data_IF_286023111980
#
_entry.id   IF_286023111980
#
_cell.length_a   1.000
_cell.length_b   1.000
_cell.length_c   1.000
_cell.angle_alpha   90.00
_cell.angle_beta   90.00
_cell.angle_gamma   90.00
#
_symmetry.space_group_name_H-M   'P 1'
#
loop_
_entity.id
_entity.type
_entity.pdbx_description
1 polymer ?
#
# COMPACT_ATOMS: atom_id res chain seq x y z
N UNK A 1 3.88 15.80 -11.29
CA UNK A 1 3.47 14.97 -10.60
C UNK A 1 2.45 14.97 -12.74
N UNK A 2 2.78 14.13 -13.14
CA UNK A 2 1.89 13.75 -14.50
C UNK A 2 0.55 13.45 -14.63
N UNK A 3 -0.54 14.70 -14.58
CA UNK A 3 -2.44 14.59 -14.86
C UNK A 3 -3.03 13.49 -15.36
N UNK A 4 -2.10 12.14 -15.13
CA UNK A 4 -2.34 11.04 -15.90
C UNK A 4 -3.81 10.60 -15.21
N UNK A 5 -4.93 10.58 -16.02
CA UNK A 5 -5.85 10.23 -15.42
C UNK A 5 -5.92 8.59 -15.53
N UNK A 6 -6.73 7.92 -14.72
CA UNK A 6 -7.07 6.20 -14.49
C UNK A 6 -8.38 6.32 -14.77
N UNK A 7 -8.55 5.24 -15.68
CA UNK A 7 -10.00 4.29 -14.86
C UNK A 7 -10.72 3.62 -14.09
N UNK A 8 -11.45 3.90 -13.52
CA UNK A 8 -12.08 3.54 -11.83
C UNK A 8 -12.49 2.36 -12.10
N UNK A 9 -12.01 1.13 -11.68
CA UNK A 9 -12.85 -0.42 -11.52
C UNK A 9 -14.60 -0.36 -11.42
N UNK A 10 -14.32 0.72 -10.39
CA UNK A 10 -16.03 0.60 -9.88
C UNK A 10 -16.54 1.10 -10.98
N UNK A 11 -16.53 2.35 -11.64
CA UNK A 11 -17.31 3.32 -12.00
C UNK A 11 -17.03 3.54 -13.39
N UNK A 12 -16.18 2.71 -14.26
CA UNK A 12 -15.73 3.06 -15.83
C UNK A 12 -15.01 4.62 -15.83
N UNK A 13 -14.73 5.26 -15.24
CA UNK A 13 -15.12 6.79 -14.96
C UNK A 13 -13.49 7.13 -14.61
N UNK A 14 -13.14 8.03 -15.36
CA UNK A 14 -11.68 8.61 -15.68
C UNK A 14 -11.36 9.53 -14.25
N UNK A 15 -10.66 9.48 -13.76
CA UNK A 15 -10.51 9.99 -12.63
C UNK A 15 -8.94 9.93 -11.86
N UNK A 16 -8.17 10.87 -11.22
CA UNK A 16 -7.30 11.56 -11.02
C UNK A 16 -6.84 10.03 -9.63
N UNK A 17 -5.62 9.78 -9.65
CA UNK A 17 -5.16 8.44 -8.79
C UNK A 17 -5.27 9.07 -7.63
N UNK A 18 -5.96 9.52 -6.83
CA UNK A 18 -6.15 9.67 -4.83
C UNK A 18 -5.26 9.25 -4.21
N UNK A 19 -4.45 8.97 -3.95
CA UNK A 19 -3.53 8.17 -2.63
C UNK A 19 -3.89 8.66 -1.27
N UNK A 20 -4.57 8.39 -0.60
CA UNK A 20 -4.62 8.63 0.87
C UNK A 20 -4.43 7.25 1.78
N UNK A 21 -3.59 7.96 3.16
CA UNK A 21 -3.15 6.93 4.18
C UNK A 21 -4.24 7.54 5.23
N UNK A 22 -4.40 6.66 5.96
CA UNK A 22 -5.57 7.15 7.58
C UNK A 22 -4.87 5.87 8.23
N UNK A 23 -5.20 6.15 9.71
CA UNK A 23 -4.50 5.15 10.81
C UNK A 23 -5.66 4.39 11.40
N UNK A 24 -5.40 3.01 11.22
CA UNK A 24 -6.98 2.16 11.71
C UNK A 24 -6.85 1.54 12.47
N UNK A 25 -6.28 1.70 13.91
CA UNK A 25 -6.17 1.16 15.58
C UNK A 25 -4.83 0.62 15.38
N UNK A 26 -4.79 0.21 16.76
CA UNK A 26 -3.56 -0.64 16.86
C UNK A 26 -1.98 -0.50 16.11
N UNK A 27 -2.02 0.90 15.85
CA UNK A 27 -0.86 1.95 15.09
C UNK A 27 -0.46 1.39 13.38
N UNK A 28 -1.51 0.56 12.89
CA UNK A 28 -1.94 -0.02 12.05
C UNK A 28 -2.23 1.15 11.06
N UNK A 29 -1.72 1.24 9.57
CA UNK A 29 -1.40 2.65 8.69
C UNK A 29 -2.55 2.00 7.31
N UNK A 30 -3.86 2.49 6.80
CA UNK A 30 -4.19 1.50 5.84
C UNK A 30 -4.12 3.13 4.22
N UNK A 31 -2.95 2.52 3.33
CA UNK A 31 -3.11 3.18 2.08
C UNK A 31 -3.92 2.40 1.05
N UNK A 32 -4.95 3.53 0.73
CA UNK A 32 -5.46 3.14 -0.19
C UNK A 32 -5.89 4.57 -1.49
N UNK A 33 -6.12 4.43 -2.13
CA UNK A 33 -6.70 4.74 -3.64
C UNK A 33 -8.16 5.11 -3.73
N UNK A 34 -8.67 6.58 -4.01
CA UNK A 34 -10.13 6.48 -4.01
C UNK A 34 -10.64 7.52 -5.33
N UNK A 35 -11.80 6.67 -6.11
CA UNK A 35 -12.47 7.58 -7.11
C UNK A 35 -12.85 8.71 -6.59
N UNK A 36 -12.32 9.94 -7.14
CA UNK A 36 -12.98 11.28 -6.98
C UNK A 36 -14.50 11.58 -7.54
N UNK A 37 -14.90 9.88 -8.25
CA UNK A 37 -16.40 10.43 -8.71
C UNK A 37 -17.26 9.77 -8.28
N UNK A 38 -16.96 8.61 -7.79
CA UNK A 38 -17.66 7.60 -7.24
C UNK A 38 -17.61 6.94 -5.82
N UNK A 39 -16.35 7.57 -5.28
CA UNK A 39 -15.88 6.98 -3.83
C UNK A 39 -15.59 6.38 -3.33
N UNK A 40 -15.46 5.54 -4.61
CA UNK A 40 -15.50 3.87 -4.51
C UNK A 40 -13.39 4.21 -4.00
N UNK A 41 -13.18 2.95 -3.30
CA UNK A 41 -11.77 3.00 -2.83
C UNK A 41 -11.08 1.39 -3.02
N UNK A 42 -9.65 1.65 -3.44
CA UNK A 42 -8.98 0.28 -3.15
C UNK A 42 -8.42 0.12 -2.53
N UNK A 43 -7.72 -0.77 -1.72
CA UNK A 43 -6.60 -0.74 -1.14
C UNK A 43 -5.24 -1.09 -1.56
N UNK A 44 -4.49 -0.51 -1.01
CA UNK A 44 -2.87 -0.26 -2.24
C UNK A 44 -1.95 -1.20 -0.90
N UNK A 45 -2.04 -1.31 0.78
CA UNK A 45 -1.29 -1.53 1.76
C UNK A 45 -1.74 -1.62 2.89
N UNK A 46 -1.52 -2.16 3.46
CA UNK A 46 -1.55 -2.08 5.17
C UNK A 46 -0.57 -2.25 5.76
N UNK A 47 0.25 -1.12 6.72
CA UNK A 47 1.21 -1.22 7.33
C UNK A 47 0.94 -1.24 8.94
N UNK A 48 2.11 -2.14 9.67
CA UNK A 48 2.51 -1.76 10.75
C UNK A 48 3.37 -1.21 11.46
N UNK A 49 3.83 -1.05 12.73
CA UNK A 49 5.59 -0.70 13.13
C UNK A 49 6.61 -1.42 12.17
N UNK A 50 6.74 -2.61 12.36
CA UNK A 50 7.36 -3.77 12.26
C UNK A 50 7.70 -3.65 10.87
N UNK A 51 6.21 -3.90 9.81
CA UNK A 51 6.67 -3.96 8.09
C UNK A 51 7.43 -2.15 7.80
N UNK A 52 6.85 -1.54 8.37
CA UNK A 52 7.85 0.01 8.50
C UNK A 52 8.97 0.24 8.80
N UNK A 53 9.24 -0.58 9.29
CA UNK A 53 10.88 -0.96 10.19
C UNK A 53 11.74 -1.52 8.93
N UNK A 54 10.88 -3.18 8.13
CA UNK A 54 11.51 -3.83 7.35
C UNK A 54 11.37 -2.45 6.41
N UNK A 55 10.81 -1.89 5.98
CA UNK A 55 10.76 -1.24 4.19
C UNK A 55 12.28 -0.51 4.59
N UNK A 56 12.36 0.23 5.72
CA UNK A 56 13.68 1.20 5.96
C UNK A 56 14.77 0.29 6.09
N UNK A 57 14.83 -0.80 6.09
CA UNK A 57 16.04 -1.72 6.69
C UNK A 57 16.18 -2.20 4.92
N UNK A 58 15.71 -2.48 4.19
CA UNK A 58 15.55 -3.33 2.55
C UNK A 58 15.67 -1.67 2.16
N UNK A 59 15.42 -0.85 2.18
CA UNK A 59 15.99 0.51 1.37
C UNK A 59 17.62 0.50 2.03
N UNK A 60 17.28 0.64 2.74
CA UNK A 60 19.60 0.68 3.32
C UNK A 60 20.15 -0.55 3.00
N UNK A 61 19.43 -1.53 2.30
CA UNK A 61 20.30 -2.76 2.30
C UNK A 61 20.84 -2.92 0.90
N UNK A 62 21.86 -3.58 0.31
CA UNK A 62 22.64 -3.20 -0.88
C UNK A 62 21.85 -4.04 -1.84
N UNK A 63 22.00 -4.08 -3.07
CA UNK A 63 21.27 -5.20 -4.03
C UNK A 63 21.86 -6.32 -3.67
N UNK A 64 21.37 -7.63 -3.78
CA UNK A 64 21.26 -8.65 -3.31
C UNK A 64 20.80 -10.08 -3.15
N UNK A 65 20.98 -10.91 -2.51
CA UNK A 65 20.19 -12.30 -1.82
C UNK A 65 19.35 -11.73 -1.03
N UNK A 66 20.01 -10.84 0.06
CA UNK A 66 19.75 -10.45 1.24
C UNK A 66 18.89 -10.07 0.86
N UNK A 67 18.63 -8.87 0.18
CA UNK A 67 17.76 -7.34 0.11
C UNK A 67 16.48 -8.17 -0.85
N UNK A 68 16.51 -9.40 -1.60
CA UNK A 68 15.25 -10.11 -2.10
C UNK A 68 14.99 -10.65 -0.93
N UNK A 69 15.67 -11.00 -0.08
CA UNK A 69 14.64 -12.07 1.22
C UNK A 69 13.45 -11.02 2.00
N UNK A 70 14.89 -9.88 2.42
CA UNK A 70 14.05 -9.03 2.89
C UNK A 70 12.56 -8.56 2.31
N UNK A 71 12.68 -8.42 0.89
CA UNK A 71 11.57 -8.23 0.09
C UNK A 71 10.12 -9.17 0.22
N UNK A 72 10.51 -10.97 0.37
CA UNK A 72 9.88 -11.71 0.21
C UNK A 72 9.11 -11.56 2.11
N UNK A 73 10.06 -11.01 3.30
CA UNK A 73 9.40 -11.06 4.59
C UNK A 73 8.61 -10.20 4.71
N UNK A 74 8.69 -8.86 3.70
CA UNK A 74 7.75 -7.91 3.87
C UNK A 74 6.09 -7.68 3.34
N UNK A 75 6.44 -8.86 2.39
CA UNK A 75 5.65 -8.70 1.28
C UNK A 75 4.65 -9.70 1.98
N UNK A 76 4.70 -10.87 3.08
CA UNK A 76 4.69 -12.01 3.68
C UNK A 76 3.91 -11.41 4.67
N UNK A 77 4.39 -10.75 5.44
CA UNK A 77 4.00 -9.53 6.51
C UNK A 77 2.68 -8.36 6.21
N UNK A 78 2.87 -8.08 5.16
CA UNK A 78 1.82 -6.96 4.65
C UNK A 78 0.52 -8.22 3.64
N UNK A 79 0.69 -9.15 2.91
CA UNK A 79 -0.57 -9.93 3.24
C UNK A 79 -1.04 -10.40 4.32
N UNK A 80 -0.14 -10.88 5.41
CA UNK A 80 -0.87 -11.59 6.59
C UNK A 80 -1.52 -10.25 7.20
N UNK A 81 -1.58 -9.08 7.09
CA UNK A 81 -1.70 -7.63 7.55
C UNK A 81 -2.99 -7.48 6.76
N UNK A 82 -3.19 -7.52 5.60
CA UNK A 82 -4.01 -7.32 5.07
C UNK A 82 -5.69 -8.26 5.00
N UNK A 83 -5.06 -9.93 5.44
CA UNK A 83 -6.56 -10.86 5.62
C UNK A 83 -6.77 -10.89 6.97
N UNK A 84 -5.73 -9.74 8.15
CA UNK A 84 -6.36 -9.41 9.15
C UNK A 84 -7.79 -8.53 8.95
N UNK A 85 -7.45 -7.66 7.66
CA UNK A 85 -8.19 -6.18 8.61
C UNK A 85 -9.32 -6.46 7.17
N UNK A 86 -9.26 -7.16 6.05
CA UNK A 86 -10.32 -7.30 4.74
C UNK A 86 -10.92 -9.12 5.18
#
# INVERSE_FOLDING_TARGET
>A
MSDQLLECGKCGQLTRLIRRTEKIGNGVFHEFAECEKCQGNTTIFYSDKEIRSLLVKQQNTKPGKYRTKLAAEIQNKMNRLRQEME
#
